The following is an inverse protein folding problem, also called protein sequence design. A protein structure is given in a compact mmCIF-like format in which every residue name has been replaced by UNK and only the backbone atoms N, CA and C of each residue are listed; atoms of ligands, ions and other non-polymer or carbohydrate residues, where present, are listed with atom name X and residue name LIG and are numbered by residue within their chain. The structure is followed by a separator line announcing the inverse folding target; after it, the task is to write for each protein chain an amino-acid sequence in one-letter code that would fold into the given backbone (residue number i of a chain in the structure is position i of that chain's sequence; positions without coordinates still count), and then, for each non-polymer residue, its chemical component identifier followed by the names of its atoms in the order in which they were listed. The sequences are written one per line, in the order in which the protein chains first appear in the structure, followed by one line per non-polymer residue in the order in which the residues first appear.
data_IF_582490769602
#
_entry.id   IF_582490769602
#
_cell.length_a   1.000
_cell.length_b   1.000
_cell.length_c   1.000
_cell.angle_alpha   90.00
_cell.angle_beta   90.00
_cell.angle_gamma   90.00
#
_symmetry.space_group_name_H-M   'P 1'
#
loop_
_entity.id
_entity.type
_entity.pdbx_description
1 polymer ?
#
# COMPACT_ATOMS: atom_id res chain seq x y z
N UNK A 1 32.25 -8.22 13.11
CA UNK A 1 31.63 -7.92 11.92
C UNK A 1 31.29 -9.06 10.91
N UNK A 2 31.95 -9.30 10.21
CA UNK A 2 31.63 -10.50 9.32
C UNK A 2 30.97 -11.94 9.69
N UNK A 3 32.19 -11.79 11.17
CA UNK A 3 31.06 -12.89 11.77
C UNK A 3 30.01 -12.94 12.37
N UNK A 4 29.24 -11.77 12.65
CA UNK A 4 28.15 -11.54 13.41
C UNK A 4 27.12 -11.59 12.22
N UNK A 5 27.68 -11.27 10.54
CA UNK A 5 26.39 -11.41 9.61
C UNK A 5 26.63 -12.26 9.24
N UNK A 6 27.73 -13.61 8.97
CA UNK A 6 27.54 -14.96 9.24
C UNK A 6 26.63 -15.72 9.76
N UNK A 7 26.80 -14.96 11.54
CA UNK A 7 25.57 -15.82 12.25
C UNK A 7 24.55 -15.71 12.22
N UNK A 8 24.07 -14.24 11.60
CA UNK A 8 22.72 -13.56 11.41
C UNK A 8 22.16 -14.77 9.97
N UNK A 9 22.97 -15.48 9.52
CA UNK A 9 22.19 -16.33 8.15
C UNK A 9 22.34 -17.62 8.65
N UNK A 10 22.87 -18.13 9.67
CA UNK A 10 22.38 -19.32 10.04
C UNK A 10 21.18 -19.71 10.42
N UNK A 11 20.69 -21.06 9.53
CA UNK A 11 18.97 -21.47 9.95
C UNK A 11 19.05 -22.17 11.08
N UNK A 12 20.08 -22.38 12.03
CA UNK A 12 19.90 -23.45 13.05
C UNK A 12 20.51 -22.47 14.46
N UNK A 13 19.78 -21.51 14.98
CA UNK A 13 20.34 -20.08 15.93
C UNK A 13 19.69 -20.87 17.01
N UNK A 14 19.90 -21.35 18.21
CA UNK A 14 19.37 -22.20 19.74
C UNK A 14 19.19 -20.87 20.15
N UNK A 15 18.41 -20.00 20.64
CA UNK A 15 17.58 -19.76 21.73
C UNK A 15 18.75 -18.58 22.23
N UNK A 16 19.81 -17.71 22.01
CA UNK A 16 19.97 -16.37 22.37
C UNK A 16 19.92 -15.02 22.32
N UNK A 17 19.12 -15.02 21.22
CA UNK A 17 18.82 -13.66 20.41
C UNK A 17 17.59 -13.41 20.18
N UNK A 18 16.86 -13.68 21.44
CA UNK A 18 15.16 -13.43 20.80
C UNK A 18 14.69 -12.21 20.36
N UNK A 19 15.44 -11.48 20.93
CA UNK A 19 15.46 -9.95 20.19
C UNK A 19 15.95 -9.99 18.70
N UNK A 20 16.87 -10.46 17.94
CA UNK A 20 17.30 -10.83 16.66
C UNK A 20 16.69 -11.74 15.80
N UNK A 21 16.11 -13.21 16.07
CA UNK A 21 14.97 -13.70 15.71
C UNK A 21 14.20 -12.83 14.95
N UNK A 22 13.52 -12.17 15.74
CA UNK A 22 12.74 -11.03 14.81
C UNK A 22 13.10 -10.65 13.12
N UNK A 23 14.13 -10.21 13.52
CA UNK A 23 14.52 -9.62 12.08
C UNK A 23 14.70 -10.58 11.03
N UNK A 24 14.73 -11.51 11.09
CA UNK A 24 14.95 -12.60 9.99
C UNK A 24 13.35 -13.05 9.39
N UNK A 25 12.18 -12.43 10.02
CA UNK A 25 11.20 -12.57 9.60
C UNK A 25 10.53 -11.18 8.88
N UNK A 26 11.49 -10.07 8.89
CA UNK A 26 11.36 -8.52 8.64
C UNK A 26 11.34 -9.02 6.81
N UNK A 27 10.13 -8.37 6.64
CA UNK A 27 10.21 -8.39 5.03
C UNK A 27 8.67 -8.61 4.27
N UNK A 28 7.81 -9.80 4.82
CA UNK A 28 7.07 -9.39 3.75
C UNK A 28 5.60 -8.46 4.26
N UNK A 29 5.66 -7.87 5.58
CA UNK A 29 5.55 -6.43 6.05
C UNK A 29 5.97 -5.40 5.29
N UNK A 30 6.93 -5.68 5.04
CA UNK A 30 8.10 -4.40 4.53
C UNK A 30 7.88 -3.80 2.62
N UNK A 31 7.77 -5.00 2.07
CA UNK A 31 7.64 -5.56 0.68
C UNK A 31 6.12 -4.88 0.79
N UNK A 32 4.97 -4.99 1.44
CA UNK A 32 3.90 -4.35 1.20
C UNK A 32 4.22 -3.09 1.66
N UNK A 33 4.49 -2.64 2.57
CA UNK A 33 4.69 -1.05 2.90
C UNK A 33 5.37 -0.49 1.84
N UNK A 34 5.83 -0.88 0.89
CA UNK A 34 6.26 -0.06 -0.33
C UNK A 34 4.80 0.27 -1.37
N UNK A 35 4.07 -0.48 -1.18
CA UNK A 35 2.85 -1.08 -2.55
C UNK A 35 1.80 0.57 -1.02
N UNK A 36 2.04 1.06 -0.29
CA UNK A 36 1.25 2.31 0.38
C UNK A 36 1.80 3.51 0.34
N UNK A 37 3.49 3.67 0.05
CA UNK A 37 4.50 4.35 -0.26
C UNK A 37 4.38 4.92 -2.04
N UNK A 38 3.42 5.14 -1.88
CA UNK A 38 3.06 5.69 -3.61
C UNK A 38 2.60 6.38 -4.38
N UNK A 39 2.87 6.43 -5.56
CA UNK A 39 2.20 8.27 -5.78
C UNK A 39 0.67 8.55 -5.98
N UNK A 40 0.07 7.69 -5.69
CA UNK A 40 -1.56 7.81 -5.23
C UNK A 40 -1.34 8.30 -3.98
N UNK A 41 -0.58 7.68 -2.38
CA UNK A 41 -0.23 8.22 -1.27
C UNK A 41 0.20 9.87 -1.34
N UNK A 42 0.73 9.62 -2.14
CA UNK A 42 1.00 11.08 -2.36
C UNK A 42 0.75 12.33 -2.87
N UNK A 43 0.06 12.08 -4.15
CA UNK A 43 -1.65 12.82 -4.19
C UNK A 43 -2.51 12.89 -3.47
N UNK A 44 -2.76 11.95 -2.39
CA UNK A 44 -3.43 12.12 -1.63
C UNK A 44 -3.05 12.70 -0.14
N UNK A 45 -1.82 12.78 -0.02
CA UNK A 45 -1.43 13.40 1.17
C UNK A 45 -1.24 14.70 0.97
N UNK A 46 -0.57 15.20 0.00
CA UNK A 46 -0.36 16.61 -0.29
C UNK A 46 -1.63 16.96 -0.80
N UNK A 47 -3.00 16.80 -1.27
CA UNK A 47 -3.72 17.35 -1.49
C UNK A 47 -4.36 17.41 0.59
N UNK A 48 -4.00 16.39 1.06
CA UNK A 48 -4.69 16.48 2.26
C UNK A 48 -4.04 17.65 3.21
N UNK A 49 -3.08 17.96 3.13
CA UNK A 49 -2.04 18.73 3.75
C UNK A 49 -2.38 20.50 3.19
N UNK A 50 -2.26 20.59 2.06
CA UNK A 50 -2.22 21.59 1.04
C UNK A 50 -3.49 22.45 1.21
N UNK A 51 -4.74 21.27 1.20
CA UNK A 51 -6.35 21.92 1.19
C UNK A 51 -6.50 21.76 2.61
N UNK A 52 -6.10 21.55 3.88
CA UNK A 52 -7.18 21.09 4.74
C UNK A 52 -5.51 21.23 6.01
N UNK A 53 -4.47 21.54 5.86
CA UNK A 53 -3.37 21.92 6.48
C UNK A 53 -3.25 20.41 7.40
N UNK A 54 -2.82 20.64 8.82
CA UNK A 54 -2.79 19.23 9.84
C UNK A 54 -4.40 18.85 10.38
N UNK A 55 -5.35 19.25 9.52
CA UNK A 55 -6.34 18.62 10.22
C UNK A 55 -6.96 17.23 9.20
N UNK A 56 -6.23 17.11 8.85
CA UNK A 56 -6.72 15.50 8.19
C UNK A 56 -5.73 14.29 8.69
N UNK A 57 -4.84 14.69 9.54
CA UNK A 57 -3.53 13.40 10.26
C UNK A 57 -4.47 12.87 11.17
N UNK A 58 -4.91 12.97 11.47
CA UNK A 58 -6.17 11.47 12.45
C UNK A 58 -6.27 10.87 11.51
N UNK A 59 -6.91 11.14 9.95
CA UNK A 59 -6.94 9.93 8.87
C UNK A 59 -5.98 8.90 8.79
N UNK A 60 -5.02 9.07 8.44
CA UNK A 60 -3.61 8.80 8.61
C UNK A 60 -3.12 7.71 9.52
N UNK A 61 -3.69 8.21 10.59
CA UNK A 61 -3.31 7.15 11.69
C UNK A 61 -4.76 6.16 11.99
N UNK A 62 -5.80 6.79 11.81
CA UNK A 62 -7.16 5.88 11.46
C UNK A 62 -6.94 4.51 10.73
N UNK A 63 -6.33 5.20 9.76
CA UNK A 63 -6.20 4.29 8.38
C UNK A 63 -5.35 3.05 8.61
N UNK A 64 -4.25 3.76 9.26
CA UNK A 64 -2.98 2.82 9.70
C UNK A 64 -2.96 1.90 10.80
N UNK A 65 -3.74 2.29 12.18
CA UNK A 65 -4.51 1.38 12.91
C UNK A 65 -5.30 -0.04 12.15
N UNK A 66 -6.06 0.43 11.09
CA UNK A 66 -6.98 -0.28 10.66
C UNK A 66 -5.97 -1.01 9.68
N UNK A 67 -5.19 -0.93 9.30
CA UNK A 67 -4.11 -1.47 8.12
C UNK A 67 -3.21 -2.34 8.97
N UNK A 68 -2.81 -2.52 9.80
CA UNK A 68 -1.75 -3.15 10.61
C UNK A 68 -2.98 -4.42 11.09
N UNK A 69 -4.36 -4.26 11.99
CA UNK A 69 -5.29 -5.16 11.99
C UNK A 69 -5.82 -6.01 11.37
N UNK A 70 -6.03 -5.51 9.65
CA UNK A 70 -6.54 -6.27 8.31
C UNK A 70 -5.30 -7.07 7.92
N UNK A 71 -3.78 -6.51 8.03
CA UNK A 71 -2.68 -7.25 7.68
C UNK A 71 -2.16 -7.89 8.43
N UNK A 72 -2.07 -8.20 9.29
CA UNK A 72 -2.07 -9.49 10.42
C UNK A 72 -3.31 -10.44 10.26
N UNK A 73 -4.26 -9.96 10.74
CA UNK A 73 -5.55 -10.78 10.05
C UNK A 73 -5.43 -11.65 8.79
N UNK A 74 -4.97 -10.98 7.58
CA UNK A 74 -5.05 -12.14 6.75
C UNK A 74 -3.72 -12.81 6.31
N UNK A 75 -2.69 -11.92 7.31
CA UNK A 75 -1.67 -12.97 7.58
C UNK A 75 -1.42 -14.26 8.42
N UNK A 76 -2.39 -14.56 8.56
CA UNK A 76 -2.76 -15.12 9.70
C UNK A 76 -3.80 -16.31 8.47
N UNK A 77 -4.53 -15.87 7.91
CA UNK A 77 -4.75 -16.82 6.74
C UNK A 77 -3.68 -17.61 5.76
N UNK A 78 -3.10 -17.08 5.71
CA UNK A 78 -2.06 -17.27 4.96
C UNK A 78 -1.05 -18.15 5.89
N UNK A 79 -0.31 -18.28 6.95
CA UNK A 79 0.26 -18.79 7.88
C UNK A 79 -0.23 -19.78 8.18
N UNK A 80 -2.10 -20.22 8.66
CA UNK A 80 -2.37 -21.36 9.28
C UNK A 80 -2.91 -22.13 8.04
N UNK A 81 -3.25 -21.77 6.83
CA UNK A 81 -3.81 -22.50 5.72
C UNK A 81 -2.92 -22.89 4.88
N UNK A 82 -2.01 -22.44 4.38
CA UNK A 82 -0.99 -22.34 3.58
C UNK A 82 -1.53 -21.72 2.19
N UNK A 83 -3.08 -20.69 2.42
CA UNK A 83 -3.78 -20.13 1.01
C UNK A 83 -3.46 -18.86 1.16
N UNK A 84 -3.65 -18.16 0.32
CA UNK A 84 -3.11 -16.92 -0.39
C UNK A 84 -5.23 -16.43 -0.15
N UNK A 85 -5.65 -14.82 0.19
CA UNK A 85 -6.89 -15.07 0.35
C UNK A 85 -7.52 -14.94 -0.78
N UNK A 86 -7.25 -15.14 -1.96
CA UNK A 86 -8.02 -15.15 -3.62
C UNK A 86 -8.12 -17.00 -3.59
N UNK A 87 -6.90 -17.81 -3.46
CA UNK A 87 -7.40 -19.23 -3.48
C UNK A 87 -8.17 -19.54 -2.52
N UNK A 88 -8.06 -19.06 -1.15
CA UNK A 88 -9.27 -19.43 0.29
C UNK A 88 -10.49 -18.52 -0.25
N UNK A 89 -10.75 -17.76 -0.71
CA UNK A 89 -11.95 -17.25 -1.38
C UNK A 89 -12.32 -18.08 -2.32
N UNK A 90 -11.66 -18.45 -3.37
CA UNK A 90 -11.97 -19.57 -4.44
C UNK A 90 -12.45 -21.08 -3.97
N UNK A 91 -11.78 -21.20 -2.83
CA UNK A 91 -11.78 -22.56 -2.39
C UNK A 91 -13.00 -22.82 -1.13
N UNK A 92 -13.24 -21.88 -0.78
CA UNK A 92 -14.32 -21.54 0.59
C UNK A 92 -15.50 -20.96 0.50
N UNK A 93 -15.62 -20.36 -0.58
CA UNK A 93 -16.92 -19.03 -0.82
C UNK A 93 -17.48 -19.93 -2.11
N UNK A 94 -18.57 -19.64 -1.98
CA UNK A 94 -19.33 -20.18 -3.50
C UNK A 94 -19.37 -19.35 -4.74
N UNK A 95 -18.47 -20.01 -5.77
CA UNK A 95 -18.44 -19.10 -7.42
C UNK A 95 -19.14 -17.74 -7.60
N UNK A 96 -20.66 -17.54 -7.05
CA UNK A 96 -21.05 -16.24 -6.94
C UNK A 96 -21.18 -15.77 -6.65
N UNK A 97 -20.39 -15.65 -4.93
CA UNK A 97 -20.33 -14.31 -4.34
C UNK A 97 -18.09 -14.14 -4.26
N UNK A 98 -17.70 -15.39 -4.44
CA UNK A 98 -15.69 -15.41 -4.80
C UNK A 98 -15.74 -14.14 -6.32
N UNK A 99 -16.27 -14.75 -6.95
CA UNK A 99 -15.55 -14.09 -8.31
C UNK A 99 -16.21 -12.46 -8.80
N UNK A 100 -17.44 -11.97 -8.42
CA UNK A 100 -17.97 -10.85 -8.34
C UNK A 100 -16.50 -10.49 -7.55
N UNK A 101 -16.45 -10.85 -6.37
CA UNK A 101 -15.20 -10.04 -5.10
C UNK A 101 -14.36 -9.82 -5.93
N UNK A 102 -13.63 -11.05 -6.34
CA UNK A 102 -12.46 -11.30 -6.19
C UNK A 102 -12.10 -10.21 -7.47
N UNK A 103 -12.81 -10.24 -9.02
CA UNK A 103 -13.23 -9.07 -10.16
C UNK A 103 -12.82 -7.81 -9.85
N UNK A 104 -13.88 -7.30 -8.85
CA UNK A 104 -13.47 -6.05 -7.93
C UNK A 104 -12.37 -5.71 -7.64
N UNK A 105 -11.76 -6.72 -6.88
CA UNK A 105 -10.61 -6.66 -7.06
C UNK A 105 -8.87 -6.54 -7.53
N UNK A 106 -9.41 -7.26 -9.09
CA UNK A 106 -8.58 -7.04 -9.71
C UNK A 106 -8.97 -5.92 -10.50
N UNK A 107 -10.23 -5.16 -10.71
CA UNK A 107 -10.44 -3.69 -10.89
C UNK A 107 -9.52 -2.68 -9.62
N UNK A 108 -9.82 -3.04 -8.50
CA UNK A 108 -8.98 -2.16 -7.97
C UNK A 108 -7.61 -2.34 -7.83
N UNK A 109 -6.56 -3.64 -8.52
CA UNK A 109 -5.78 -3.48 -9.20
C UNK A 109 -4.82 -2.62 -10.24
N UNK A 110 -6.16 -2.62 -11.22
CA UNK A 110 -5.71 -1.86 -12.31
C UNK A 110 -5.61 -0.24 -12.01
N UNK A 111 -6.77 -0.11 -10.85
CA UNK A 111 -6.78 1.49 -10.92
C UNK A 111 -5.29 2.19 -9.72
N UNK A 112 -5.05 0.81 -9.12
CA UNK A 112 -3.41 1.01 -8.28
C UNK A 112 -2.44 1.20 -9.64
N UNK A 113 -2.47 0.35 -10.54
CA UNK A 113 -1.57 0.04 -11.57
C UNK A 113 -1.06 1.32 -12.48
N UNK A 114 -2.54 2.11 -12.60
CA UNK A 114 -2.67 3.37 -13.40
C UNK A 114 -2.00 4.72 -12.18
N UNK A 115 -2.15 4.21 -11.03
CA UNK A 115 -1.68 5.33 -10.23
C UNK A 115 -0.14 5.57 -9.79
N UNK A 116 0.64 4.27 -10.04
CA UNK A 116 1.86 4.01 -10.23
C UNK A 116 2.40 4.10 -11.34
N UNK A 117 1.87 4.26 -12.44
CA UNK A 117 2.75 4.40 -13.71
C UNK A 117 2.85 6.01 -14.09
N UNK A 118 1.68 6.07 -13.66
CA UNK A 118 1.57 8.00 -13.68
C UNK A 118 2.40 8.69 -12.89
N UNK A 119 2.50 8.05 -11.52
CA UNK A 119 3.54 8.83 -10.67
C UNK A 119 5.03 8.69 -11.36
N UNK A 120 5.18 7.58 -11.48
CA UNK A 120 6.58 6.94 -12.51
C UNK A 120 6.77 8.09 -13.82
N UNK A 121 5.70 8.34 -14.73
CA UNK A 121 5.60 9.33 -16.09
C UNK A 121 5.79 10.63 -15.18
N UNK A 122 4.81 10.66 -14.08
CA UNK A 122 5.21 12.43 -13.73
C UNK A 122 6.43 12.91 -13.08
N UNK A 123 7.39 11.74 -12.33
CA UNK A 123 8.70 11.78 -12.00
C UNK A 123 9.77 11.82 -13.17
N UNK A 124 9.39 10.83 -14.04
CA UNK A 124 10.26 11.69 -15.78
C UNK A 124 10.03 12.04 -16.07
N UNK A 125 8.89 13.13 -16.08
CA UNK A 125 8.27 14.47 -16.64
C UNK A 125 9.41 15.67 -15.83
N UNK A 126 9.34 15.25 -14.36
CA UNK A 126 10.25 16.30 -13.26
C UNK A 126 11.66 16.20 -13.64
N UNK A 127 11.79 15.04 -14.44
CA UNK A 127 13.81 15.27 -14.42
C UNK A 127 14.19 15.22 -15.58
N UNK A 128 13.27 14.61 -16.36
CA UNK A 128 13.94 15.01 -18.00
C UNK A 128 13.04 15.26 -19.18
N UNK A 129 12.06 16.15 -18.63
CA UNK A 129 11.22 16.57 -19.27
C UNK A 129 10.73 16.32 -20.50
N UNK A 130 10.51 14.89 -19.79
CA UNK A 130 9.81 13.44 -20.79
C UNK A 130 8.60 13.31 -20.61
N UNK A 131 7.15 13.72 -21.94
CA UNK A 131 5.76 13.94 -21.51
C UNK A 131 5.64 12.73 -20.83
N UNK A 132 4.09 13.05 -20.30
CA UNK A 132 3.76 11.83 -19.25
C UNK A 132 2.90 10.71 -20.17
N UNK A 133 2.55 10.48 -21.08
CA UNK A 133 1.99 9.46 -22.30
C UNK A 133 3.60 8.61 -22.42
N UNK A 134 4.75 9.07 -22.67
CA UNK A 134 6.17 8.12 -23.22
C UNK A 134 6.53 7.82 -21.56
N UNK A 135 6.70 8.82 -20.31
CA UNK A 135 7.18 8.17 -19.29
C UNK A 135 6.21 7.25 -18.80
N UNK A 136 4.68 6.89 -19.30
CA UNK A 136 3.71 6.13 -18.83
C UNK A 136 4.41 4.65 -19.73
N UNK A 137 4.69 4.85 -20.85
CA UNK A 137 4.54 3.67 -21.14
C UNK A 137 6.31 3.10 -21.27
N UNK A 138 7.05 4.18 -20.71
CA UNK A 138 8.37 3.42 -20.32
C UNK A 138 8.41 2.85 -18.89
N UNK A 139 7.59 3.77 -18.17
CA UNK A 139 7.50 2.77 -16.58
C UNK A 139 6.84 1.42 -16.77
N UNK A 140 6.45 1.38 -17.37
CA UNK A 140 5.37 0.12 -17.83
C UNK A 140 5.65 -0.99 -18.03
N UNK A 141 6.56 -0.84 -19.18
CA UNK A 141 8.07 -1.50 -20.09
C UNK A 141 8.71 -1.77 -19.19
N UNK A 142 9.58 -1.40 -18.12
CA UNK A 142 10.65 -1.41 -17.44
C UNK A 142 10.14 -2.47 -16.70
N UNK A 143 9.21 -2.04 -16.00
CA UNK A 143 8.43 -3.04 -14.76
C UNK A 143 7.85 -4.26 -15.09
N UNK A 144 7.28 -4.39 -16.36
CA UNK A 144 6.92 -5.51 -16.94
C UNK A 144 7.96 -6.88 -17.07
N UNK A 145 9.61 -6.01 -17.86
CA UNK A 145 10.24 -7.01 -17.69
C UNK A 145 10.73 -7.25 -16.56
N UNK A 146 11.17 -6.13 -15.62
CA UNK A 146 11.42 -6.38 -14.17
C UNK A 146 10.99 -7.83 -13.13
N UNK A 147 9.46 -7.44 -13.55
CA UNK A 147 8.57 -8.77 -12.95
C UNK A 147 8.55 -10.10 -13.81
N UNK A 148 8.92 -9.71 -15.19
CA UNK A 148 8.83 -11.11 -15.86
C UNK A 148 10.58 -11.99 -15.64
N UNK A 149 11.25 -11.19 -15.61
CA UNK A 149 13.01 -11.56 -15.51
C UNK A 149 13.35 -11.72 -13.99
N UNK A 150 12.58 -11.11 -12.93
CA UNK A 150 13.49 -11.23 -11.43
C UNK A 150 12.63 -12.26 -10.84
N UNK A 151 13.55 -12.50 -9.78
CA UNK A 151 13.17 -13.91 -9.20
C UNK A 151 12.37 -12.82 -7.78
N UNK A 152 11.40 -13.50 -7.05
CA UNK A 152 10.81 -12.26 -5.80
C UNK A 152 12.07 -12.08 -4.83
N UNK A 153 13.05 -12.83 -4.57
CA UNK A 153 14.35 -12.30 -3.41
C UNK A 153 15.10 -11.46 -4.02
N UNK A 154 15.01 -10.54 -5.24
CA UNK A 154 15.59 -9.83 -6.05
C UNK A 154 14.90 -8.55 -5.97
N UNK A 155 13.57 -8.83 -6.30
CA UNK A 155 12.61 -7.86 -6.46
C UNK A 155 12.11 -6.76 -4.86
N UNK A 156 11.89 -7.88 -3.77
CA UNK A 156 12.48 -7.81 -2.32
C UNK A 156 13.06 -6.96 -2.13
N UNK A 157 14.34 -7.07 -2.55
CA UNK A 157 15.84 -6.56 -1.75
C UNK A 157 15.61 -5.24 -2.76
N UNK A 158 15.37 -5.11 -3.90
CA UNK A 158 15.12 -3.87 -4.53
C UNK A 158 13.91 -2.53 -4.12
N UNK A 159 12.85 -3.41 -3.62
CA UNK A 159 11.61 -2.72 -3.16
C UNK A 159 12.57 -2.00 -1.65
N UNK A 160 13.14 -3.00 -1.09
CA UNK A 160 13.73 -2.31 0.93
C UNK A 160 14.82 -1.11 0.56
N UNK A 161 15.24 -1.31 -0.84
CA UNK A 161 16.30 0.05 -1.63
C UNK A 161 15.51 1.01 -1.45
N UNK A 162 14.38 0.91 -1.85
CA UNK A 162 13.73 2.35 -2.81
C UNK A 162 13.05 2.70 -1.14
N UNK A 163 12.37 1.85 -1.05
CA UNK A 163 11.40 2.52 0.57
C UNK A 163 13.06 3.16 1.33
N UNK A 164 13.87 2.84 1.71
CA UNK A 164 15.23 3.75 2.64
C UNK A 164 15.72 4.98 1.46
N UNK A 165 15.68 4.65 0.51
CA UNK A 165 15.38 6.34 -0.24
C UNK A 165 14.87 6.85 -0.12
N UNK A 166 13.38 6.83 -0.11
CA UNK A 166 12.24 7.47 0.01
C UNK A 166 12.29 8.29 1.37
N UNK A 167 11.88 7.03 2.40
CA UNK A 167 12.08 7.47 3.77
C UNK A 167 13.22 8.41 4.25
N UNK A 168 14.21 8.41 3.64
CA UNK A 168 15.33 9.48 4.16
C UNK A 168 15.33 10.70 2.77
N UNK A 169 14.66 11.18 2.22
CA UNK A 169 14.14 11.82 1.47
C UNK A 169 13.33 12.79 1.72
N UNK A 170 11.98 12.46 2.59
CA UNK A 170 11.12 13.11 3.23
C UNK A 170 11.68 13.52 4.84
N UNK A 171 12.55 12.64 5.57
CA UNK A 171 13.11 13.29 6.61
C UNK A 171 14.20 14.17 6.30
N UNK A 172 15.05 14.69 5.29
CA UNK A 172 15.84 15.64 4.78
C UNK A 172 14.52 16.78 4.70
N UNK A 173 13.76 16.70 3.72
CA UNK A 173 12.95 17.44 3.46
C UNK A 173 12.22 17.82 4.82
N UNK A 174 11.74 17.74 5.76
CA UNK A 174 11.01 17.79 6.98
C UNK A 174 12.38 18.78 7.86
N UNK A 175 13.73 19.04 8.05
CA UNK A 175 14.10 19.61 8.26
C UNK A 175 14.43 20.65 7.79
N UNK A 176 13.85 21.09 6.16
CA UNK A 176 13.37 22.33 5.52
C UNK A 176 12.77 23.45 6.37
N UNK A 177 11.78 22.70 6.37
CA UNK A 177 10.33 23.87 6.73
C UNK A 177 9.70 23.49 8.19
N UNK A 178 9.13 24.47 8.73
CA UNK A 178 8.64 24.93 9.86
C UNK A 178 7.49 24.40 9.87
N UNK A 179 7.71 23.56 11.05
CA UNK A 179 6.39 22.51 11.87
C UNK A 179 5.79 23.00 12.84
N UNK A 180 4.43 23.47 12.63
CA UNK A 180 3.69 23.77 13.84
C UNK A 180 3.54 22.09 14.63
N UNK A 181 4.62 21.96 15.58
CA UNK A 181 4.32 20.57 16.05
C UNK A 181 3.39 20.11 17.23
N UNK A 182 2.93 21.42 18.16
CA UNK A 182 1.67 21.41 18.99
C UNK A 182 0.80 21.12 18.07
N UNK A 183 0.15 21.45 17.28
CA UNK A 183 -1.00 21.72 16.54
C UNK A 183 -0.64 20.37 15.79
N UNK A 184 0.42 19.91 15.05
CA UNK A 184 0.19 18.50 14.16
C UNK A 184 0.07 17.26 15.11
N UNK A 185 0.38 17.50 16.72
CA UNK A 185 0.69 16.00 17.81
C UNK A 185 -0.87 16.38 18.16
N UNK A 186 -1.68 17.32 18.55
CA UNK A 186 -3.29 17.51 18.12
C UNK A 186 -3.71 17.01 17.27
N UNK A 187 -3.80 16.92 15.88
CA UNK A 187 -4.77 16.78 14.63
C UNK A 187 -4.28 15.15 14.57
N UNK A 188 -2.77 14.15 14.83
CA UNK A 188 -3.10 13.26 14.46
C UNK A 188 -3.88 12.56 15.78
N UNK A 189 -4.65 13.02 16.87
CA UNK A 189 -5.31 12.03 17.71
C UNK A 189 -6.88 12.31 17.39
N UNK A 190 -6.94 13.64 17.35
CA UNK A 190 -8.45 14.67 17.47
C UNK A 190 -9.24 14.71 15.47
N UNK A 191 -10.32 13.49 15.36
CA UNK A 191 -10.77 13.83 14.10
C UNK A 191 -11.56 14.84 13.95
N UNK A 192 -11.35 15.48 12.72
CA UNK A 192 -11.76 16.69 12.38
C UNK A 192 -12.44 16.35 10.64
N UNK A 193 -13.81 16.50 10.37
CA UNK A 193 -14.06 16.47 8.66
C UNK A 193 -14.44 18.04 8.51
N UNK A 194 -13.53 18.71 8.08
CA UNK A 194 -13.68 20.41 7.14
C UNK A 194 -14.92 20.04 6.11
N UNK A 195 -15.36 21.06 5.68
CA UNK A 195 -16.27 20.69 4.58
C UNK A 195 -15.45 20.68 3.30
N UNK A 196 -16.21 20.38 2.64
CA UNK A 196 -15.15 19.84 1.36
C UNK A 196 -14.25 18.37 1.26
N UNK A 197 -13.78 17.87 2.47
CA UNK A 197 -13.07 17.24 2.23
C UNK A 197 -13.19 15.88 2.41
N UNK A 198 -14.03 15.60 2.49
CA UNK A 198 -14.46 13.44 2.22
C UNK A 198 -13.90 12.95 1.14
N UNK A 199 -13.84 13.33 0.08
CA UNK A 199 -13.28 13.11 -1.15
C UNK A 199 -12.03 12.81 -0.78
N UNK A 200 -11.02 13.99 -0.59
CA UNK A 200 -10.07 13.70 -0.04
C UNK A 200 -9.11 12.78 0.88
N UNK A 201 -10.54 12.65 2.36
CA UNK A 201 -10.84 12.04 3.67
C UNK A 201 -10.61 10.23 2.66
N UNK A 202 -11.86 10.36 1.80
CA UNK A 202 -11.69 8.77 0.95
C UNK A 202 -10.34 8.08 0.48
N UNK A 203 -9.83 9.45 -0.46
CA UNK A 203 -8.75 9.01 -1.13
C UNK A 203 -7.54 8.67 -0.04
N UNK A 204 -7.32 9.29 1.18
CA UNK A 204 -6.36 9.43 2.09
C UNK A 204 -6.30 7.75 2.40
N UNK A 205 -7.65 7.25 3.00
CA UNK A 205 -8.17 5.95 3.63
C UNK A 205 -7.59 4.92 2.60
N UNK A 206 -8.33 5.04 1.17
CA UNK A 206 -7.96 4.29 0.00
C UNK A 206 -6.56 3.93 -0.10
N UNK A 207 -5.74 4.95 -0.01
CA UNK A 207 -4.50 4.84 -0.38
C UNK A 207 -3.61 4.31 0.64
N UNK A 208 -4.16 4.50 2.12
CA UNK A 208 -3.29 3.48 3.20
C UNK A 208 -3.95 1.81 2.95
N UNK A 209 -5.06 2.08 3.07
CA UNK A 209 -5.72 0.22 3.10
C UNK A 209 -5.94 -0.53 1.99
N UNK A 210 -5.15 -0.10 1.12
CA UNK A 210 -5.03 -0.48 -0.53
C UNK A 210 -5.78 -2.13 -0.43
N UNK A 211 -6.87 -2.54 -0.74
CA UNK A 211 -7.44 -3.67 -0.91
C UNK A 211 -6.56 -4.74 -1.34
N UNK A 212 -5.76 -4.60 -2.67
CA UNK A 212 -5.42 -5.77 -3.19
C UNK A 212 -3.93 -6.01 -2.65
N UNK A 213 -3.31 -5.00 -1.73
CA UNK A 213 -1.99 -5.51 -0.48
C UNK A 213 -2.42 -6.10 0.32
N UNK A 214 -3.78 -6.73 0.94
CA UNK A 214 -4.28 -7.69 1.92
C UNK A 214 -4.24 -8.68 0.82
N UNK A 215 -4.44 -8.90 -0.39
CA UNK A 215 -4.21 -10.08 -1.48
C UNK A 215 -3.00 -10.35 -1.33
N UNK A 216 -1.54 -9.33 -1.69
CA UNK A 216 -0.66 -9.59 -2.13
C UNK A 216 0.49 -9.77 -0.63
N UNK A 217 0.07 -9.40 0.50
CA UNK A 217 0.34 -9.58 1.87
C UNK A 217 0.38 -11.35 2.35
N UNK A 218 -0.98 -11.67 1.63
CA UNK A 218 -1.40 -13.03 2.18
C UNK A 218 -0.91 -14.19 1.64
N UNK A 219 -0.39 -14.08 0.06
CA UNK A 219 0.46 -14.97 -0.95
C UNK A 219 2.08 -14.82 -0.72
N UNK A 220 2.52 -13.18 -0.13
CA UNK A 220 3.96 -13.33 0.18
C UNK A 220 3.82 -14.18 1.57
N UNK A 221 3.38 -14.23 2.29
CA UNK A 221 2.90 -14.77 3.57
C UNK A 221 3.13 -16.63 3.21
N UNK A 222 2.32 -17.06 1.99
CA UNK A 222 1.62 -18.28 2.00
C UNK A 222 3.22 -18.87 0.92
N UNK A 223 4.14 -17.89 0.26
CA UNK A 223 5.04 -18.33 -0.34
C UNK A 223 6.10 -18.69 0.70
N UNK A 224 6.51 -18.48 1.86
CA UNK A 224 7.22 -19.14 2.93
C UNK A 224 6.74 -20.09 3.60
N UNK A 225 5.99 -21.03 3.35
CA UNK A 225 5.00 -22.01 3.40
C UNK A 225 5.09 -22.63 5.23
N UNK A 226 4.40 -21.86 6.05
CA UNK A 226 4.33 -21.60 7.32
C UNK A 226 3.78 -22.65 7.99
N UNK A 227 2.49 -22.91 7.15
CA UNK A 227 1.73 -23.89 7.40
C UNK A 227 2.29 -25.36 7.63
N UNK A 228 2.81 -26.07 6.85
CA UNK A 228 4.00 -27.01 7.07
C UNK A 228 4.59 -27.16 8.56
N UNK A 229 4.72 -26.01 9.36
CA UNK A 229 5.04 -26.54 10.87
C UNK A 229 4.22 -27.01 11.82
N UNK A 230 4.96 -27.07 12.53
CA UNK A 230 4.29 -27.69 14.26
C UNK A 230 3.53 -26.65 14.60
N UNK A 231 2.42 -26.42 16.08
CA UNK A 231 1.47 -25.58 16.39
C UNK A 231 2.35 -24.45 17.13
N UNK A 232 3.17 -24.62 17.68
CA UNK A 232 4.01 -23.91 18.55
C UNK A 232 4.86 -23.35 17.75
N UNK A 233 5.33 -23.81 16.33
CA UNK A 233 5.87 -22.69 15.24
C UNK A 233 5.17 -21.71 15.19
N UNK A 234 3.85 -22.31 13.99
CA UNK A 234 3.07 -21.32 14.01
C UNK A 234 2.50 -20.15 14.77
N UNK A 235 2.27 -20.52 16.28
CA UNK A 235 1.78 -19.16 16.84
C UNK A 235 3.46 -18.49 17.48
N UNK A 236 4.57 -18.69 16.98
CA UNK A 236 6.12 -18.28 17.12
C UNK A 236 5.39 -16.97 16.11
N UNK A 237 5.11 -17.59 14.95
CA UNK A 237 5.36 -17.04 13.64
C UNK A 237 4.48 -16.39 13.67
N UNK A 238 3.04 -15.96 13.79
CA UNK A 238 1.93 -15.28 14.45
C UNK A 238 2.48 -14.05 15.11
N UNK A 239 3.59 -14.47 16.22
CA UNK A 239 3.50 -13.08 16.69
C UNK A 239 4.87 -12.40 15.91
N UNK A 240 5.74 -12.93 15.38
CA UNK A 240 6.97 -12.30 14.57
C UNK A 240 6.27 -11.56 13.73
N UNK A 241 5.52 -12.17 12.87
CA UNK A 241 4.36 -11.39 11.57
C UNK A 241 4.18 -10.37 12.08
N UNK A 242 3.44 -10.18 13.11
CA UNK A 242 2.63 -8.72 14.17
C UNK A 242 3.73 -8.19 14.20
N UNK A 243 5.00 -8.06 14.70
CA UNK A 243 5.96 -7.06 14.89
C UNK A 243 6.67 -6.48 13.71
N UNK A 244 6.39 -7.86 12.56
CA UNK A 244 7.04 -7.14 11.05
C UNK A 244 5.70 -6.14 10.59
N UNK A 245 4.81 -6.37 10.43
CA UNK A 245 3.59 -5.45 10.38
C UNK A 245 3.26 -4.24 10.95
N UNK A 246 3.57 -4.42 12.38
CA UNK A 246 3.91 -3.12 13.23
C UNK A 246 4.54 -2.09 13.20
N UNK A 247 5.86 -2.83 12.97
CA UNK A 247 7.44 -1.94 12.59
C UNK A 247 7.01 -1.39 10.50
N UNK A 248 6.74 -2.49 9.78
CA UNK A 248 6.57 -1.55 8.40
C UNK A 248 5.44 -0.92 8.31
N UNK A 249 4.17 -1.25 9.15
CA UNK A 249 3.09 0.07 8.96
C UNK A 249 3.05 1.44 9.66
N UNK A 250 4.46 1.15 10.82
CA UNK A 250 4.73 2.41 11.83
C UNK A 250 5.90 3.13 10.63
N UNK A 251 6.16 2.66 9.77
CA UNK A 251 6.98 3.48 8.94
C UNK A 251 6.55 3.87 7.57
N UNK A 252 5.19 3.27 7.39
CA UNK A 252 4.10 3.94 6.58
C UNK A 252 3.65 5.21 7.03
N UNK A 253 3.24 5.37 8.07
CA UNK A 253 2.52 6.12 8.72
C UNK A 253 3.41 7.42 9.04
N UNK A 254 4.62 6.97 9.75
CA UNK A 254 5.43 8.23 9.41
C UNK A 254 5.99 9.13 8.52
N UNK A 255 5.71 7.89 7.13
CA UNK A 255 6.42 9.14 5.73
C UNK A 255 5.14 9.47 5.01
N UNK A 256 4.01 9.32 5.21
CA UNK A 256 2.91 9.34 5.06
C UNK A 256 2.15 10.70 5.67
N UNK A 257 2.62 10.81 7.34
CA UNK A 257 2.33 11.80 8.40
C UNK A 257 3.47 12.59 7.74
N UNK A 258 4.70 12.24 7.53
CA UNK A 258 5.62 13.68 6.38
C UNK A 258 4.94 14.32 5.60
N UNK A 259 4.89 13.42 4.79
CA UNK A 259 4.13 14.30 3.17
C UNK A 259 2.89 15.57 3.08
N UNK A 260 1.82 15.03 4.55
CA UNK A 260 0.70 15.87 5.41
C UNK A 260 1.68 17.20 5.46
N UNK A 261 2.77 16.88 6.53
CA UNK A 261 2.67 17.87 7.59
C UNK A 261 3.78 18.76 6.74
N UNK A 262 4.67 18.27 5.23
CA UNK A 262 5.74 18.68 4.44
C UNK A 262 4.65 19.88 3.52
N UNK A 263 3.08 19.16 3.23
CA UNK A 263 2.36 20.07 2.31
C UNK A 263 1.70 21.29 2.94
N UNK A 264 1.36 20.76 4.50
CA UNK A 264 0.78 21.47 5.14
C UNK A 264 1.62 22.89 5.69
N UNK A 265 3.00 22.65 5.75
CA UNK A 265 3.54 23.99 6.33
C UNK A 265 4.10 24.98 4.59
N UNK A 266 4.52 24.23 3.58
CA UNK A 266 4.59 24.51 2.44
C UNK A 266 3.61 25.37 1.07
N UNK A 267 2.74 24.46 1.78
CA UNK A 267 1.49 24.99 0.28
C UNK A 267 -0.12 25.72 1.57
N UNK A 268 -0.06 24.93 2.16
CA UNK A 268 -1.42 25.83 3.32
C UNK A 268 -1.43 27.02 3.97
N UNK A 269 0.35 26.85 4.61
CA UNK A 269 0.92 28.05 5.12
C UNK A 269 1.02 29.18 4.22
N UNK A 270 1.18 28.98 3.10
CA UNK A 270 1.09 30.21 1.41
C UNK A 270 0.18 30.20 0.79
N UNK A 271 -1.21 29.58 1.31
CA UNK A 271 -2.64 29.79 0.77
C UNK A 271 -2.61 29.11 -1.03
N UNK A 272 -1.81 28.32 -1.32
CA UNK A 272 -1.30 27.88 -2.72
C UNK A 272 -1.42 26.79 -2.55
N UNK A 273 -3.17 26.19 -3.58
CA UNK A 273 -3.20 24.68 -3.44
C UNK A 273 -2.16 23.96 -4.78
N UNK A 274 -2.86 22.90 -4.15
CA UNK A 274 -1.40 21.88 -5.28
C UNK A 274 -2.73 21.21 -6.33
N UNK A 275 -2.23 21.67 -7.43
CA UNK A 275 -3.23 21.08 -8.47
C UNK A 275 -2.71 20.12 -9.48
N UNK A 276 -1.35 19.96 -9.23
CA UNK A 276 -0.02 19.08 -10.18
C UNK A 276 0.96 19.01 -9.24
N UNK A 277 1.14 17.93 -8.81
CA UNK A 277 2.76 17.13 -8.31
C UNK A 277 3.68 18.26 -9.40
N UNK A 278 3.66 18.69 -10.36
CA UNK A 278 4.72 19.56 -11.01
C UNK A 278 5.15 20.90 -10.38
N UNK A 279 3.71 21.40 -10.30
CA UNK A 279 3.88 22.44 -8.89
C UNK A 279 4.25 22.48 -7.81
N UNK A 280 4.32 21.09 -7.09
CA UNK A 280 5.79 21.25 -5.93
C UNK A 280 6.76 20.90 -6.02
N UNK A 281 7.05 20.64 -7.27
CA UNK A 281 8.55 20.85 -7.70
C UNK A 281 8.85 22.62 -7.59
N UNK A 282 7.60 23.18 -8.45
CA UNK A 282 8.45 24.75 -8.61
C UNK A 282 8.31 25.68 -7.27
N UNK A 283 7.46 25.00 -6.50
CA UNK A 283 7.17 25.63 -4.86
C UNK A 283 8.10 25.43 -4.28
N UNK A 284 8.81 24.29 -4.36
CA UNK A 284 9.94 23.31 -3.27
C UNK A 284 11.34 23.89 -3.44
N UNK A 285 11.56 24.63 -4.71
CA UNK A 285 13.25 25.36 -5.33
C UNK A 285 13.44 26.57 -4.93
N UNK A 286 12.14 27.87 -4.53
CA UNK A 286 12.44 28.76 -4.08
C UNK A 286 12.79 28.27 -2.20
N UNK A 287 11.92 27.18 -1.86
CA UNK A 287 11.95 27.22 -0.43
C UNK A 287 13.13 26.23 0.62
N UNK A 288 13.36 25.46 -0.52
CA UNK A 288 14.34 24.16 -0.22
C UNK A 288 15.61 24.08 -0.73
N UNK A 289 15.56 24.84 -2.22
CA UNK A 289 16.69 24.64 -3.16
C UNK A 289 16.50 23.30 -4.19
N UNK A 290 17.07 23.68 -5.56
CA UNK A 290 17.37 22.94 -6.25
C UNK A 290 17.53 21.14 -5.75
N UNK A 291 18.28 20.86 -4.69
CA UNK A 291 18.37 19.56 -4.47
C UNK A 291 17.28 19.26 -3.81
N UNK A 292 16.13 19.37 -2.97
CA UNK A 292 15.31 19.08 -2.30
C UNK A 292 14.57 18.83 -3.14
N UNK A 293 13.77 19.69 -4.52
CA UNK A 293 13.24 19.04 -5.89
C UNK A 293 14.05 18.44 -6.78
N UNK A 294 15.06 17.93 -6.79
CA UNK A 294 15.35 16.85 -7.15
C UNK A 294 15.17 15.18 -6.48
N UNK A 295 15.54 15.78 -5.32
CA UNK A 295 15.56 14.32 -4.35
C UNK A 295 13.76 13.93 -4.15
N UNK A 296 12.81 15.07 -4.49
CA UNK A 296 11.56 14.72 -4.72
C UNK A 296 11.28 13.79 -5.33
N UNK A 297 11.65 14.45 -6.86
CA UNK A 297 11.12 13.76 -8.31
C UNK A 297 11.98 11.96 -8.21
N UNK A 298 12.52 11.99 -7.75
CA UNK A 298 14.15 10.75 -7.56
C UNK A 298 13.31 10.03 -6.53
N UNK A 299 12.53 10.52 -5.58
CA UNK A 299 11.90 9.42 -4.45
C UNK A 299 10.36 9.10 -4.66
N UNK A 300 9.94 9.97 -5.44
CA UNK A 300 8.65 9.96 -6.34
C UNK A 300 8.88 8.66 -7.45
N UNK A 301 9.90 8.57 -8.54
CA UNK A 301 10.56 7.60 -9.36
C UNK A 301 10.23 6.30 -8.99
N UNK A 302 11.36 6.43 -7.64
CA UNK A 302 11.19 4.94 -7.15
C UNK A 302 10.35 4.84 -6.72
N UNK A 303 9.54 5.55 -6.12
CA UNK A 303 8.06 5.23 -5.48
C UNK A 303 7.27 4.15 -6.87
N UNK A 304 7.40 5.07 -7.77
CA UNK A 304 6.25 4.61 -9.04
C UNK A 304 6.45 3.41 -9.31
N UNK A 305 8.11 3.04 -9.50
CA UNK A 305 8.50 1.66 -10.10
C UNK A 305 8.52 0.79 -8.77
N UNK A 306 8.69 0.93 -7.74
CA UNK A 306 8.73 0.05 -6.75
C UNK A 306 7.30 -0.58 -6.95
N UNK A 307 6.01 0.69 -6.68
CA UNK A 307 4.88 0.73 -6.19
C UNK A 307 4.27 -0.52 -7.66
N UNK A 308 4.32 -0.05 -8.80
CA UNK A 308 4.13 -0.99 -10.22
C UNK A 308 4.79 -2.04 -10.12
N UNK A 309 5.47 -3.06 -9.61
CA UNK A 309 5.99 -3.90 -9.29
C UNK A 309 5.01 -4.66 -8.49
N UNK A 310 4.52 -3.87 -7.15
CA UNK A 310 3.92 -4.70 -5.98
C UNK A 310 2.37 -4.85 -6.73
N UNK A 311 1.83 -4.07 -7.25
CA UNK A 311 0.74 -3.69 -8.31
C UNK A 311 0.51 -4.68 -8.95
N UNK A 312 1.47 -4.82 -9.88
CA UNK A 312 1.60 -6.24 -10.96
C UNK A 312 1.80 -7.54 -9.99
N UNK A 313 2.19 -7.81 -9.32
CA UNK A 313 2.32 -9.28 -8.15
C UNK A 313 0.82 -9.04 -7.52
N UNK A 314 0.33 -8.15 -7.21
CA UNK A 314 -1.06 -8.47 -6.72
C UNK A 314 -2.29 -8.99 -7.62
N UNK A 315 -2.24 -8.21 -8.67
CA UNK A 315 -2.69 -8.21 -9.92
C UNK A 315 -2.97 -9.54 -10.15
N UNK A 316 -1.52 -10.10 -10.49
CA UNK A 316 -1.14 -11.66 -11.04
C UNK A 316 -1.40 -12.58 -9.71
N UNK A 317 -1.53 -12.64 -8.36
CA UNK A 317 -1.78 -13.14 -7.64
C UNK A 317 -3.53 -13.11 -7.45
N UNK A 318 -4.24 -12.27 -7.36
CA UNK A 318 -5.70 -12.33 -7.19
C UNK A 318 -6.10 -13.24 -8.69
N UNK A 319 -5.71 -12.48 -10.03
CA UNK A 319 -6.46 -13.27 -11.10
C UNK A 319 -6.01 -14.65 -11.04
N UNK A 320 -4.53 -15.03 -10.52
CA UNK A 320 -4.35 -16.59 -10.30
C UNK A 320 -5.34 -17.18 -9.64
N UNK A 321 -5.38 -16.76 -8.25
CA UNK A 321 -6.21 -17.19 -7.48
C UNK A 321 -7.96 -17.58 -7.42
N UNK A 322 -8.34 -16.83 -8.36
CA UNK A 322 -9.73 -17.19 -9.12
C UNK A 322 -9.79 -18.50 -9.80
N UNK A 323 -8.72 -19.12 -10.24
CA UNK A 323 -8.68 -19.92 -11.15
C UNK A 323 -7.92 -21.32 -9.76
N UNK A 324 -7.89 -20.83 -8.53
CA UNK A 324 -7.60 -21.59 -7.65
C UNK A 324 -5.65 -22.32 -7.66
N UNK A 325 -4.82 -21.50 -8.25
CA UNK A 325 -3.92 -20.96 -8.74
C UNK A 325 -3.02 -20.40 -7.48
N UNK A 326 -1.64 -20.93 -7.25
CA UNK A 326 -1.17 -19.51 -6.34
C UNK A 326 0.03 -19.06 -7.50
N UNK A 327 0.91 -17.52 -7.30
CA UNK A 327 0.87 -16.95 -8.05
C UNK A 327 2.61 -17.52 -8.55
N UNK A 328 2.45 -17.35 -9.24
CA UNK A 328 4.04 -18.07 -9.94
C UNK A 328 3.92 -17.28 -11.52
N UNK A 329 4.91 -16.43 -11.61
CA UNK A 329 5.54 -15.53 -12.59
C UNK A 329 5.39 -16.01 -14.06
N UNK A 330 5.66 -17.76 -14.19
CA UNK A 330 5.99 -18.36 -15.45
C UNK A 330 4.28 -19.14 -15.79
N UNK A 331 3.42 -19.00 -14.52
CA UNK A 331 1.98 -19.33 -14.71
C UNK A 331 1.49 -18.53 -15.84
N UNK A 332 0.61 -18.80 -16.66
CA UNK A 332 -0.06 -18.27 -17.89
C UNK A 332 -1.19 -17.06 -17.11
N UNK A 333 -1.85 -17.40 -15.76
CA UNK A 333 -3.22 -16.69 -15.64
C UNK A 333 -2.19 -15.70 -14.49
N UNK A 334 -1.34 -15.79 -13.39
CA UNK A 334 -0.25 -14.79 -12.80
C UNK A 334 0.30 -13.89 -14.29
N UNK A 335 0.82 -14.17 -15.07
CA UNK A 335 1.13 -13.10 -16.58
C UNK A 335 -0.09 -12.60 -16.91
N UNK A 336 -1.42 -12.98 -16.84
CA UNK A 336 -2.94 -12.53 -17.68
C UNK A 336 -2.61 -11.47 -16.62
N UNK A 337 -2.89 -11.70 -15.20
CA UNK A 337 -3.35 -10.95 -13.93
C UNK A 337 -2.82 -9.39 -14.63
N UNK A 338 -1.39 -10.02 -14.46
CA UNK A 338 -0.44 -8.66 -14.78
C UNK A 338 -0.15 -7.57 -15.88
N UNK A 339 -0.86 -8.40 -16.99
CA UNK A 339 -0.75 -8.12 -18.28
C UNK A 339 -2.18 -6.85 -18.72
N UNK A 340 -3.10 -7.57 -18.18
CA UNK A 340 -4.54 -6.55 -17.67
C UNK A 340 -4.39 -5.56 -16.97
N UNK A 341 -3.88 -6.06 -15.67
CA UNK A 341 -3.86 -4.83 -14.74
C UNK A 341 -2.88 -3.51 -15.41
N UNK A 342 -1.89 -3.81 -16.46
CA UNK A 342 -0.81 -2.55 -16.22
C UNK A 342 -1.23 -2.49 -17.91
N UNK A 343 -2.11 -3.11 -18.75
CA UNK A 343 -2.29 -2.75 -20.05
C UNK A 343 -3.67 -1.94 -19.98
N UNK A 344 -4.49 -2.12 -19.28
CA UNK A 344 -6.07 -1.44 -19.14
C UNK A 344 -5.50 -0.06 -18.49
N UNK A 345 -4.63 0.37 -17.72
CA UNK A 345 -3.84 1.20 -16.77
C UNK A 345 -3.29 2.44 -17.59
N UNK A 346 -2.84 1.56 -18.76
CA UNK A 346 -1.69 2.71 -19.95
C UNK A 346 -3.07 3.22 -20.63
N UNK A 347 -3.92 2.03 -21.05
CA UNK A 347 -5.25 2.44 -22.33
C UNK A 347 -5.77 3.80 -21.23
N UNK A 348 -6.07 3.39 -20.34
CA UNK A 348 -6.69 4.53 -19.35
C UNK A 348 -6.05 5.57 -19.28
N UNK A 349 -4.64 5.39 -18.96
CA UNK A 349 -4.05 6.64 -18.68
C UNK A 349 -4.01 7.85 -20.27
N UNK A 350 -4.36 7.45 -21.41
CA UNK A 350 -4.77 7.76 -22.94
C UNK A 350 -5.64 8.93 -22.76
N UNK A 351 -6.68 8.27 -21.75
CA UNK A 351 -7.77 9.33 -21.52
C UNK A 351 -7.72 10.48 -20.37
N UNK A 352 -7.21 10.45 -19.92
CA UNK A 352 -6.43 11.17 -18.27
C UNK A 352 -5.88 12.70 -18.76
N UNK A 353 -7.02 13.64 -18.59
CA UNK A 353 -6.55 15.01 -18.43
C UNK A 353 -5.24 15.42 -17.80
N UNK A 354 -6.00 15.28 -16.52
CA UNK A 354 -5.20 15.53 -15.05
C UNK A 354 -4.75 14.66 -14.16
N UNK A 355 -3.44 14.23 -14.88
CA UNK A 355 -3.09 13.30 -13.96
C UNK A 355 -2.97 13.88 -12.06
N UNK A 356 -2.71 14.60 -11.96
CA UNK A 356 -2.83 14.22 -10.21
C UNK A 356 -4.45 14.19 -9.82
N UNK A 357 -5.47 14.96 -10.15
CA UNK A 357 -6.74 14.17 -10.58
C UNK A 357 -7.00 12.45 -10.15
N UNK A 358 -6.30 12.03 -11.44
CA UNK A 358 -6.29 10.74 -11.79
C UNK A 358 -5.46 10.07 -10.96
N UNK A 359 -4.88 10.66 -9.97
CA UNK A 359 -4.05 9.97 -9.13
C UNK A 359 -4.92 10.01 -8.04
N UNK A 360 -5.55 10.53 -7.25
CA UNK A 360 -6.64 10.96 -6.44
C UNK A 360 -7.81 10.18 -6.02
N UNK A 361 -8.46 10.47 -7.70
CA UNK A 361 -9.76 9.32 -8.00
C UNK A 361 -9.40 8.04 -8.19
N UNK A 362 -8.28 7.30 -8.56
CA UNK A 362 -8.12 6.40 -8.47
C UNK A 362 -8.13 5.50 -6.92
N UNK A 363 -6.96 6.40 -6.06
CA UNK A 363 -7.24 5.96 -4.81
C UNK A 363 -8.62 6.30 -4.05
N UNK A 364 -9.46 6.78 -4.55
CA UNK A 364 -10.95 6.95 -3.93
C UNK A 364 -11.90 5.36 -4.49
N UNK A 365 -11.13 5.16 -5.70
CA UNK A 365 -12.14 3.46 -6.36
C UNK A 365 -11.44 2.42 -5.15
N UNK A 366 -9.96 2.33 -4.50
CA UNK A 366 -9.74 1.60 -3.74
C UNK A 366 -10.86 1.67 -3.12
N UNK A 367 -11.03 2.63 -2.02
CA UNK A 367 -11.86 2.58 -0.92
C UNK A 367 -12.93 2.16 -1.10
N UNK A 368 -13.57 2.43 -2.40
CA UNK A 368 -14.99 1.83 -2.72
C UNK A 368 -14.69 0.35 -2.20
N UNK A 369 -14.10 -0.03 -3.24
CA UNK A 369 -13.83 -2.09 -3.13
C UNK A 369 -13.31 -2.30 -1.71
N UNK A 370 -12.49 -1.42 -0.83
CA UNK A 370 -12.45 -2.21 0.52
C UNK A 370 -12.87 -2.92 1.46
N UNK A 371 -14.34 -2.43 1.41
CA UNK A 371 -15.64 -3.00 2.36
C UNK A 371 -15.68 -4.13 1.65
N UNK A 372 -15.67 -4.76 0.57
CA UNK A 372 -16.10 -5.80 -0.12
C UNK A 372 -14.46 -6.94 0.14
N UNK A 373 -13.39 -6.62 -0.20
CA UNK A 373 -12.29 -7.50 0.78
C UNK A 373 -12.56 -7.34 1.95
N UNK A 374 -12.63 -6.58 2.84
CA UNK A 374 -12.84 -6.90 4.03
C UNK A 374 -13.94 -7.92 4.74
N UNK A 375 -14.78 -7.93 4.09
CA UNK A 375 -15.70 -8.84 4.23
C UNK A 375 -15.59 -10.36 4.37
N UNK A 376 -15.01 -10.20 3.06
CA UNK A 376 -14.30 -11.65 2.35
C UNK A 376 -13.17 -12.04 3.40
N UNK A 377 -12.56 -11.33 3.64
CA UNK A 377 -11.29 -11.35 4.84
C UNK A 377 -11.58 -11.68 5.98
N UNK A 378 -12.79 -11.07 6.51
CA UNK A 378 -13.15 -11.72 8.25
C UNK A 378 -14.07 -12.94 8.02
N UNK A 379 -14.97 -13.15 6.75
CA UNK A 379 -15.37 -14.09 7.03
C UNK A 379 -14.86 -15.46 6.53
N UNK A 380 -13.60 -15.21 5.95
CA UNK A 380 -12.91 -16.32 6.07
C UNK A 380 -12.27 -16.89 7.35
N UNK A 381 -11.49 -15.63 7.60
CA UNK A 381 -10.61 -15.71 9.03
C UNK A 381 -11.30 -16.01 10.09
N UNK A 382 -12.90 -15.68 10.54
CA UNK A 382 -13.34 -16.13 11.29
C UNK A 382 -14.26 -17.77 11.76
N UNK A 383 -13.71 -18.59 9.90
CA UNK A 383 -14.86 -19.94 9.89
C UNK A 383 -13.62 -21.09 10.43
N UNK A 384 -14.25 -21.26 11.34
CA UNK A 384 -14.01 -22.52 12.19
C UNK A 384 -13.59 -23.90 11.02
N UNK A 385 -13.69 -23.64 10.04
CA UNK A 385 -13.92 -24.69 8.97
C UNK A 385 -12.79 -24.37 7.72
N UNK A 386 -11.96 -23.02 8.05
CA UNK A 386 -11.22 -22.67 7.22
C UNK A 386 -9.80 -22.01 8.40
N UNK A 387 -9.92 -21.86 9.14
CA UNK A 387 -8.93 -21.58 10.73
C UNK A 387 -8.74 -22.80 11.47
N UNK A 388 -9.41 -23.27 11.71
CA UNK A 388 -9.62 -24.44 12.24
C UNK A 388 -9.42 -23.79 13.91
N UNK A 389 -8.74 -24.08 14.83
CA UNK A 389 -8.58 -23.33 16.17
C UNK A 389 -8.11 -21.97 16.04
N UNK A 390 -7.67 -21.70 14.99
CA UNK A 390 -6.79 -20.33 14.72
C UNK A 390 -8.33 -19.27 14.13
N UNK A 391 -8.99 -19.50 14.60
CA UNK A 391 -10.36 -18.98 13.90
C UNK A 391 -10.63 -17.37 14.60
N UNK A 392 -10.87 -16.47 14.50
CA UNK A 392 -11.04 -15.03 14.89
C UNK A 392 -11.73 -15.53 16.56
N UNK A 393 -11.24 -14.56 17.46
CA UNK A 393 -12.29 -14.59 18.33
C UNK A 393 -13.34 -13.86 18.21
N UNK A 394 -14.41 -13.80 18.83
CA UNK A 394 -15.57 -13.24 18.97
C UNK A 394 -15.23 -11.46 19.11
N UNK A 395 -14.65 -11.35 19.76
CA UNK A 395 -14.18 -9.24 19.99
C UNK A 395 -13.24 -9.13 18.61
N UNK A 396 -12.00 -10.39 17.96
CA UNK A 396 -11.86 -10.14 16.66
C UNK A 396 -12.51 -9.73 15.68
N UNK A 397 -13.23 -10.91 15.55
CA UNK A 397 -14.48 -10.39 14.46
C UNK A 397 -15.30 -9.13 14.29
N UNK A 398 -15.21 -8.62 15.86
CA UNK A 398 -16.38 -7.87 16.29
C UNK A 398 -16.04 -6.47 15.89
N UNK A 399 -14.46 -6.21 16.08
CA UNK A 399 -13.44 -5.20 15.70
C UNK A 399 -13.53 -5.32 14.24
N UNK A 400 -13.23 -6.17 13.51
CA UNK A 400 -12.82 -6.17 12.01
C UNK A 400 -14.41 -5.99 11.30
N UNK A 401 -15.17 -6.33 11.60
CA UNK A 401 -16.57 -5.75 11.08
C UNK A 401 -17.00 -4.82 11.12
N UNK A 402 -16.26 -3.86 12.80
CA UNK A 402 -16.58 -2.47 12.98
C UNK A 402 -15.89 -1.61 12.43
N UNK A 403 -14.79 -1.90 11.43
CA UNK A 403 -13.90 -1.03 10.40
C UNK A 403 -14.47 -1.53 9.06
N UNK A 404 -14.99 -2.68 8.43
CA UNK A 404 -15.75 -2.67 7.25
C UNK A 404 -16.62 -1.38 7.14
N UNK A 405 -18.02 -1.84 8.22
CA UNK A 405 -19.28 -1.20 8.44
C UNK A 405 -18.68 0.68 8.31
N UNK A 406 -17.88 1.17 8.78
CA UNK A 406 -16.86 2.28 8.83
C UNK A 406 -16.77 2.52 7.76
N UNK A 407 -15.76 2.14 7.09
CA UNK A 407 -15.51 2.50 5.53
C UNK A 407 -16.58 2.18 4.69
N UNK A 408 -17.65 1.10 4.84
CA UNK A 408 -19.08 1.59 3.90
C UNK A 408 -19.60 2.44 4.21
N UNK A 409 -20.11 3.32 5.51
CA UNK A 409 -20.03 4.34 5.98
C UNK A 409 -19.97 5.20 5.05
N UNK A 410 -18.44 5.56 5.30
CA UNK A 410 -18.01 6.58 4.76
C UNK A 410 -18.18 6.20 3.33
N UNK A 411 -17.65 5.88 2.51
CA UNK A 411 -18.32 5.32 1.11
C UNK A 411 -19.75 5.88 0.63
N UNK A 412 -20.45 5.31 1.15
CA UNK A 412 -21.63 5.72 1.03
C UNK A 412 -21.94 6.74 1.49
N UNK A 413 -21.74 7.99 2.02
CA UNK A 413 -21.42 9.49 2.85
C UNK A 413 -21.09 9.92 1.74
N UNK A 414 -19.89 9.68 0.84
CA UNK A 414 -19.07 10.31 -0.48
C UNK A 414 -20.65 10.12 -1.48
N UNK A 415 -21.28 8.81 -1.38
CA UNK A 415 -21.69 9.10 -2.51
C UNK A 415 -23.42 9.99 -2.84
N UNK A 416 -23.61 10.67 -1.55
CA UNK A 416 -24.55 11.35 -1.27
C UNK A 416 -23.83 12.63 -1.13
N UNK A 417 -22.53 13.21 -1.16
CA UNK A 417 -22.19 14.22 -0.79
C UNK A 417 -21.88 14.66 -2.41
N UNK A 418 -22.50 16.19 -2.16
CA UNK A 418 -22.01 17.35 -3.70
C UNK A 418 -20.68 17.58 -4.22
N UNK A 419 -20.20 16.44 -3.68
CA UNK A 419 -18.81 16.47 -4.62
C UNK A 419 -18.54 16.04 -5.94
N UNK A 420 -19.10 15.69 -6.46
CA UNK A 420 -19.17 14.75 -7.75
C UNK A 420 -19.57 15.58 -8.86
#
# INVERSE_FOLDING_TARGET
MWNFIKELRRKDHQRYLGGLDSFKYIGPGLLVTVGFIDPGNWASNFAAGADFGYSLLWVITLSTIMLIVLQHNVAHLGIVTGLCLSEAATKYTPKWVSRPILGTAVLASISTSLAEILGGAIALEMLFDIPVIWGSLLTAFFVTIMLFTNSYKRIERSIIAFVSVIGLSFLYELFLVDIDWPLAARSWVTPSIPEGSLLVIMSVLGAVVMPHNLFLHSEVVQSREYNKKDDASIRKLLKYEFYDTLFSMGVGWAINSAMILLAAATFFANHIGVEELQQAKSLLEPLLGNQAATIFALALLMAGISSTVTSGMAAGSIFAGMFGESYHVKDVHSRVGILLSLGIALVVILFIENPFQGLIISQMILSIQLPFTIFLQVGLTSSKRVMGQYANSRWSSFVLYTMAVIVSVLNLALLFSESF
#
